data_IF_691757342039
#
_entry.id   IF_691757342039
#
_cell.length_a   1.000
_cell.length_b   1.000
_cell.length_c   1.000
_cell.angle_alpha   90.00
_cell.angle_beta   90.00
_cell.angle_gamma   90.00
#
_symmetry.space_group_name_H-M   'P 1'
#
loop_
_entity.id
_entity.type
_entity.pdbx_description
1 polymer ?
#
# COMPACT_ATOMS: atom_id res chain seq x y z
N UNK A 1 4.77 16.98 -20.19
CA UNK A 1 5.37 15.65 -20.44
C UNK A 1 3.96 14.57 -19.55
N UNK A 2 3.91 13.97 -20.05
CA UNK A 2 2.86 12.91 -19.54
C UNK A 2 3.56 11.76 -18.31
N UNK A 3 2.53 12.20 -17.01
CA UNK A 3 3.30 10.97 -15.67
C UNK A 3 3.40 9.87 -16.61
N UNK A 4 3.84 8.69 -15.92
CA UNK A 4 3.78 7.43 -15.95
C UNK A 4 2.57 7.13 -15.40
N UNK A 5 1.90 6.11 -15.78
CA UNK A 5 0.76 5.53 -14.99
C UNK A 5 1.53 4.66 -13.49
N UNK A 6 2.50 4.45 -13.45
CA UNK A 6 3.57 3.86 -12.33
C UNK A 6 3.64 4.78 -11.37
N UNK A 7 4.13 6.09 -11.72
CA UNK A 7 4.23 7.32 -10.42
C UNK A 7 2.75 7.87 -9.80
N UNK A 8 1.70 7.69 -10.84
CA UNK A 8 0.44 7.97 -10.35
C UNK A 8 0.15 6.72 -9.35
N UNK A 9 0.27 5.56 -9.60
CA UNK A 9 0.56 4.33 -8.27
C UNK A 9 1.11 4.37 -7.21
N UNK A 10 2.53 5.19 -7.62
CA UNK A 10 3.28 5.67 -6.61
C UNK A 10 2.50 6.37 -5.50
N UNK A 11 2.13 7.78 -5.77
CA UNK A 11 1.70 8.28 -5.19
C UNK A 11 0.16 8.02 -4.40
N UNK A 12 -0.43 7.36 -5.31
CA UNK A 12 -1.33 7.13 -4.23
C UNK A 12 -0.96 6.02 -3.28
N UNK A 13 -0.03 4.91 -3.27
CA UNK A 13 0.06 4.36 -2.13
C UNK A 13 0.52 5.16 -1.36
N UNK A 14 1.78 6.24 -1.81
CA UNK A 14 2.03 7.05 -0.39
C UNK A 14 1.48 7.73 0.32
N UNK A 15 -0.22 8.04 -0.28
CA UNK A 15 -0.94 8.77 0.08
C UNK A 15 -1.89 8.19 1.30
N UNK A 16 -2.00 6.65 0.80
CA UNK A 16 -2.71 5.40 1.67
C UNK A 16 -1.85 5.40 2.84
N UNK A 17 -0.92 4.86 2.56
CA UNK A 17 0.37 4.52 3.62
C UNK A 17 0.48 5.77 4.52
N UNK A 18 1.05 7.02 4.42
CA UNK A 18 1.06 8.64 5.38
C UNK A 18 -0.39 8.42 5.85
N UNK A 19 -1.17 8.73 5.68
CA UNK A 19 -2.57 9.62 6.14
C UNK A 19 -2.28 9.15 7.79
N UNK A 20 -2.51 10.32 8.37
CA UNK A 20 -2.92 10.28 9.72
C UNK A 20 -3.87 9.37 10.55
N UNK A 21 -5.02 9.04 9.62
CA UNK A 21 -6.49 8.08 9.91
C UNK A 21 -5.77 6.33 9.56
N UNK A 22 -6.34 5.94 10.71
CA UNK A 22 -6.23 4.24 10.37
C UNK A 22 -6.71 3.67 8.83
N UNK A 23 -6.34 3.35 7.81
CA UNK A 23 -6.39 2.73 6.50
C UNK A 23 -7.53 2.10 6.38
N UNK A 24 -8.35 1.97 5.54
CA UNK A 24 -9.59 1.44 5.62
C UNK A 24 -9.15 -0.18 4.92
N UNK A 25 -9.80 -1.41 5.20
CA UNK A 25 -9.50 -2.16 4.22
C UNK A 25 -9.03 -2.55 3.12
N UNK A 26 -10.47 -1.47 2.37
CA UNK A 26 -9.88 -0.90 0.88
C UNK A 26 -8.26 -0.66 0.29
N UNK A 27 -7.99 0.40 1.00
CA UNK A 27 -7.00 0.91 0.89
C UNK A 27 -5.73 0.50 1.14
N UNK A 28 -5.92 -0.18 1.85
CA UNK A 28 -4.79 -1.77 2.13
C UNK A 28 -4.80 -2.61 1.15
N UNK A 29 -6.26 -3.24 0.50
CA UNK A 29 -6.29 -3.99 -0.83
C UNK A 29 -5.69 -3.24 -1.95
N UNK A 30 -6.20 -1.67 -2.05
CA UNK A 30 -4.98 -1.42 -3.22
C UNK A 30 -4.04 -1.22 -2.89
N UNK A 31 -2.93 -1.05 -1.98
CA UNK A 31 -1.79 -0.98 -2.28
C UNK A 31 -1.35 -2.46 -2.13
N UNK A 32 -1.78 -3.69 -2.04
CA UNK A 32 -1.71 -4.98 -2.18
C UNK A 32 -1.75 -5.22 -3.11
N UNK A 33 -2.19 -5.08 -4.09
CA UNK A 33 -2.92 -4.93 -5.46
C UNK A 33 -2.13 -4.40 -6.24
N UNK A 34 -1.71 -3.15 -5.99
CA UNK A 34 -0.52 -2.35 -6.66
C UNK A 34 0.81 -2.90 -6.70
N UNK A 35 1.60 -3.54 -5.60
CA UNK A 35 2.64 -3.46 -5.47
C UNK A 35 3.39 -4.55 -6.29
N UNK A 36 3.04 -5.22 -7.14
CA UNK A 36 3.23 -6.43 -8.62
C UNK A 36 3.34 -5.33 -9.66
N UNK A 37 2.42 -4.17 -9.64
CA UNK A 37 2.63 -3.18 -10.70
C UNK A 37 4.00 -2.36 -10.97
N UNK A 38 4.38 -2.07 -9.47
CA UNK A 38 5.23 -0.60 -9.42
C UNK A 38 6.36 -1.39 -9.10
N UNK A 39 7.03 -3.12 -8.69
CA UNK A 39 7.69 -3.74 -7.96
C UNK A 39 9.69 -2.98 -8.84
N UNK A 40 9.42 -3.19 -10.16
CA UNK A 40 10.60 -2.28 -10.76
C UNK A 40 10.50 -1.13 -11.30
N UNK A 41 10.26 -0.59 -9.89
CA UNK A 41 10.07 0.81 -9.94
C UNK A 41 10.56 1.58 -8.40
N UNK A 42 10.29 0.53 -7.48
CA UNK A 42 10.56 0.83 -6.67
C UNK A 42 11.96 0.43 -5.91
N UNK A 43 12.56 0.76 -5.19
CA UNK A 43 13.70 0.53 -4.19
C UNK A 43 13.40 -0.75 -3.22
N UNK A 44 14.69 -1.78 -3.45
CA UNK A 44 13.90 -3.30 -2.51
C UNK A 44 13.30 -2.48 -1.23
N UNK A 45 14.27 -1.80 -0.63
CA UNK A 45 13.76 -1.24 0.59
C UNK A 45 12.64 -1.00 0.70
N UNK A 46 12.14 0.03 -0.18
CA UNK A 46 10.77 0.60 -0.21
C UNK A 46 9.45 -0.10 -0.51
N UNK A 47 9.93 -1.41 -1.54
CA UNK A 47 9.11 -2.13 -1.45
C UNK A 47 8.61 -2.88 -0.59
N UNK A 48 9.69 -3.54 0.38
CA UNK A 48 9.73 -4.21 1.25
C UNK A 48 8.99 -3.81 2.37
N UNK A 49 8.80 -2.28 2.80
CA UNK A 49 8.17 -1.53 3.70
C UNK A 49 6.82 -1.21 3.57
N UNK A 50 6.76 -1.36 1.93
CA UNK A 50 5.38 -1.74 1.62
C UNK A 50 4.52 -3.31 2.14
N UNK A 51 5.43 -4.02 1.46
CA UNK A 51 4.21 -5.52 2.11
C UNK A 51 4.52 -5.15 3.82
N UNK A 52 5.46 -4.84 4.17
CA UNK A 52 5.41 -4.67 5.80
C UNK A 52 4.08 -3.88 6.65
N UNK A 53 3.73 -2.83 5.89
CA UNK A 53 2.71 -2.07 6.30
C UNK A 53 1.68 -2.67 5.82
N UNK A 54 1.36 -3.71 4.64
CA UNK A 54 0.04 -3.89 4.44
C UNK A 54 -0.35 -5.22 4.93
N UNK A 55 0.92 -5.99 5.72
CA UNK A 55 0.56 -6.72 6.46
C UNK A 55 0.37 -6.74 7.41
N UNK A 56 1.21 -5.72 8.52
CA UNK A 56 0.99 -5.29 9.88
C UNK A 56 -1.23 -4.28 10.17
N UNK A 57 -1.64 -4.29 8.98
CA UNK A 57 -2.52 -3.46 8.46
C UNK A 57 -3.71 -4.46 8.75
N UNK A 58 -3.42 -5.55 7.61
CA UNK A 58 -4.43 -6.85 7.61
C UNK A 58 -4.20 -7.85 8.60
N UNK A 59 -3.29 -7.92 9.50
CA UNK A 59 -3.32 -8.06 11.16
C UNK A 59 -4.66 -7.44 12.01
N UNK A 60 -4.61 -6.12 11.98
CA UNK A 60 -5.27 -5.04 12.59
C UNK A 60 -6.72 -5.17 12.14
N UNK A 61 -6.93 -5.73 11.23
CA UNK A 61 -8.34 -6.13 10.62
C UNK A 61 -9.13 -7.28 10.74
N UNK A 62 -7.85 -8.26 10.70
CA UNK A 62 -8.38 -10.12 11.16
C UNK A 62 -8.61 -10.26 12.85
N UNK A 63 -8.24 -9.19 13.57
CA UNK A 63 -8.51 -9.27 14.99
C UNK A 63 -10.03 -8.84 14.84
N UNK A 64 -10.48 -7.41 14.19
CA UNK A 64 -11.66 -6.98 13.92
C UNK A 64 -12.87 -7.93 13.65
N UNK A 65 -12.86 -9.19 12.55
CA UNK A 65 -13.39 -9.93 12.26
C UNK A 65 -13.66 -11.04 13.08
N UNK A 66 -12.87 -11.25 14.17
CA UNK A 66 -12.98 -12.46 15.59
C UNK A 66 -14.10 -11.62 16.19
N UNK A 67 -15.01 -10.91 16.52
CA UNK A 67 -15.44 -10.74 17.27
C UNK A 67 -17.28 -10.89 16.87
#
# INVERSE_FOLDING_TARGET
MSQSIHDVIIELMISYSTKESTPTPAEILSIENALPFVAEHLEPATYRSYVEWVERNKERYQDDLLI
#
